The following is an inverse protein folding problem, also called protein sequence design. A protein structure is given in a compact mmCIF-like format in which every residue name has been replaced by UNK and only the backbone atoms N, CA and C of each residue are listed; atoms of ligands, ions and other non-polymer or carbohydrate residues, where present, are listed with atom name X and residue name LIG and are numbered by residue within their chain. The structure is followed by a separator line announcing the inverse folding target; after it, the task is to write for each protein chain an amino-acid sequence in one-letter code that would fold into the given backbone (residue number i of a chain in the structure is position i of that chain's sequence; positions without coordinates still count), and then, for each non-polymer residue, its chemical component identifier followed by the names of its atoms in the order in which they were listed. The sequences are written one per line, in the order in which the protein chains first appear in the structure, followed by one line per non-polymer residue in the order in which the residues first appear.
data_IF_241935434375
#
_entry.id   IF_241935434375
#
_cell.length_a   1.000
_cell.length_b   1.000
_cell.length_c   1.000
_cell.angle_alpha   90.00
_cell.angle_beta   90.00
_cell.angle_gamma   90.00
#
_symmetry.space_group_name_H-M   'P 1'
#
loop_
_entity.id
_entity.type
_entity.pdbx_description
1 polymer ?
#
# COMPACT_ATOMS: atom_id res chain seq x y z
N UNK A 1 21.28 17.56 -59.15
CA UNK A 1 21.06 18.14 -57.70
C UNK A 1 19.86 18.41 -57.69
N UNK A 2 18.95 19.34 -57.67
CA UNK A 2 17.62 19.46 -57.05
C UNK A 2 16.71 18.24 -56.50
N UNK A 3 16.90 17.50 -57.44
CA UNK A 3 15.92 16.14 -57.19
C UNK A 3 16.84 15.27 -56.36
N UNK A 4 18.16 15.64 -56.12
CA UNK A 4 18.95 14.31 -55.02
C UNK A 4 18.78 15.36 -53.39
N UNK A 5 18.80 16.50 -53.49
CA UNK A 5 18.56 17.68 -52.38
C UNK A 5 17.36 17.52 -51.91
N UNK A 6 16.11 17.71 -52.69
CA UNK A 6 14.76 16.92 -52.45
C UNK A 6 14.53 15.82 -51.45
N UNK A 7 15.19 14.92 -52.28
CA UNK A 7 15.25 13.26 -51.61
C UNK A 7 16.20 13.19 -50.43
N UNK A 8 17.09 13.82 -50.55
CA UNK A 8 17.29 13.61 -48.78
C UNK A 8 16.34 14.14 -47.66
N UNK A 9 16.14 15.51 -48.43
CA UNK A 9 15.63 16.27 -47.12
C UNK A 9 14.25 15.83 -46.81
N UNK A 10 13.21 14.92 -47.94
CA UNK A 10 12.43 14.08 -47.84
C UNK A 10 12.64 12.82 -46.74
N UNK A 11 13.59 12.16 -46.74
CA UNK A 11 14.26 10.65 -46.35
C UNK A 11 14.81 11.44 -44.70
N UNK A 12 15.34 12.40 -44.71
CA UNK A 12 15.57 12.95 -43.30
C UNK A 12 14.50 12.87 -42.62
N UNK A 13 13.41 14.24 -43.21
CA UNK A 13 12.51 14.27 -42.37
C UNK A 13 11.56 13.23 -42.26
N UNK A 14 11.79 11.87 -43.04
CA UNK A 14 10.73 10.86 -42.64
C UNK A 14 11.43 10.46 -41.98
N UNK A 15 12.53 10.67 -41.57
CA UNK A 15 13.56 9.25 -40.32
C UNK A 15 13.73 10.18 -39.26
N UNK A 16 13.70 11.28 -39.00
CA UNK A 16 13.74 12.34 -37.85
C UNK A 16 13.05 12.92 -37.41
N UNK A 17 11.50 12.56 -37.84
CA UNK A 17 10.24 12.94 -37.52
C UNK A 17 9.97 12.06 -36.15
N UNK A 18 9.84 10.71 -36.33
CA UNK A 18 9.57 9.32 -35.59
C UNK A 18 10.50 9.61 -34.61
N UNK A 19 11.33 9.86 -34.36
CA UNK A 19 12.93 9.62 -33.23
C UNK A 19 12.12 11.24 -32.22
N UNK A 20 11.96 12.65 -32.92
CA UNK A 20 11.69 13.55 -32.24
C UNK A 20 10.36 13.15 -30.83
N UNK A 21 9.39 12.44 -31.82
CA UNK A 21 7.77 11.88 -30.84
C UNK A 21 8.48 11.38 -29.87
N UNK A 22 9.07 9.63 -29.99
CA UNK A 22 9.87 9.21 -29.12
C UNK A 22 10.56 10.37 -28.15
N UNK A 23 11.49 10.93 -28.48
CA UNK A 23 12.23 12.11 -27.82
C UNK A 23 11.38 12.73 -26.80
N UNK A 24 10.05 13.29 -27.68
CA UNK A 24 9.23 13.77 -26.29
C UNK A 24 8.43 13.25 -25.69
N UNK A 25 7.98 12.02 -25.64
CA UNK A 25 7.17 11.22 -25.22
C UNK A 25 8.08 11.03 -23.92
N UNK A 26 9.00 10.77 -24.17
CA UNK A 26 10.46 10.33 -23.14
C UNK A 26 10.52 10.97 -22.11
N UNK A 27 10.49 12.89 -22.95
CA UNK A 27 10.65 13.79 -21.84
C UNK A 27 9.18 13.90 -20.69
N UNK A 28 8.14 13.91 -21.48
CA UNK A 28 7.10 14.02 -21.14
C UNK A 28 7.22 12.89 -19.68
N UNK A 29 7.10 11.38 -19.83
CA UNK A 29 6.91 10.65 -19.10
C UNK A 29 7.94 10.84 -17.77
N UNK A 30 8.78 11.36 -18.69
CA UNK A 30 10.50 11.96 -17.03
C UNK A 30 9.88 13.30 -16.42
N UNK A 31 9.15 13.58 -17.08
CA UNK A 31 8.11 15.15 -15.91
C UNK A 31 6.71 14.51 -15.65
N UNK A 32 7.20 13.07 -15.11
CA UNK A 32 5.49 12.89 -14.71
C UNK A 32 4.04 12.17 -15.41
N UNK A 33 4.16 12.86 -16.67
CA UNK A 33 3.21 12.79 -17.47
C UNK A 33 3.07 11.16 -18.17
N UNK A 34 2.28 10.63 -17.35
CA UNK A 34 3.06 8.74 -17.61
C UNK A 34 2.08 8.11 -18.75
N UNK A 35 0.76 8.97 -18.95
CA UNK A 35 0.12 8.59 -19.86
C UNK A 35 0.10 8.66 -21.21
N UNK A 36 1.90 9.36 -21.17
CA UNK A 36 1.84 9.63 -22.70
C UNK A 36 2.86 8.60 -23.45
N UNK A 37 2.27 8.52 -24.55
CA UNK A 37 2.65 7.45 -25.58
C UNK A 37 3.30 7.62 -27.13
N UNK A 38 4.24 7.35 -27.77
CA UNK A 38 4.71 7.95 -29.19
C UNK A 38 3.72 7.04 -29.96
N UNK A 39 3.66 8.25 -30.92
CA UNK A 39 2.24 8.15 -32.02
C UNK A 39 2.94 7.50 -33.51
N UNK A 40 4.37 6.74 -33.11
CA UNK A 40 4.73 6.85 -34.51
C UNK A 40 3.74 5.97 -35.63
N UNK A 41 3.05 6.28 -36.67
CA UNK A 41 3.17 5.47 -37.49
C UNK A 41 4.11 4.82 -38.67
N UNK A 42 5.04 4.23 -38.19
CA UNK A 42 5.72 2.87 -39.42
C UNK A 42 5.93 1.75 -38.69
N UNK A 43 6.36 1.11 -40.17
CA UNK A 43 6.47 -0.21 -40.18
C UNK A 43 7.61 -0.89 -40.27
N UNK A 44 8.23 -0.13 -40.08
CA UNK A 44 10.08 -0.20 -40.46
C UNK A 44 10.88 -0.65 -38.27
N UNK A 45 12.09 -0.38 -38.51
CA UNK A 45 12.72 -0.68 -37.25
C UNK A 45 11.98 0.47 -36.18
N UNK A 46 11.79 1.53 -36.60
CA UNK A 46 11.57 2.89 -35.93
C UNK A 46 10.27 2.62 -34.98
N UNK A 47 9.09 2.05 -36.23
CA UNK A 47 7.78 1.65 -35.21
C UNK A 47 7.85 0.44 -34.71
N UNK A 48 8.63 -0.62 -34.77
CA UNK A 48 8.65 -1.40 -33.78
C UNK A 48 9.62 -0.82 -32.64
N UNK A 49 10.32 -0.04 -32.49
CA UNK A 49 10.93 0.58 -31.27
C UNK A 49 10.01 1.26 -30.15
N UNK A 50 9.03 2.20 -31.22
CA UNK A 50 7.95 2.71 -30.75
C UNK A 50 6.88 2.05 -29.91
N UNK A 51 7.02 0.81 -30.14
CA UNK A 51 6.12 -0.39 -29.80
C UNK A 51 6.51 -0.66 -28.64
N UNK A 52 7.98 -1.00 -28.61
CA UNK A 52 8.77 -1.48 -27.26
C UNK A 52 8.95 -0.40 -26.10
N UNK A 53 8.73 1.09 -26.82
CA UNK A 53 8.49 2.17 -25.88
C UNK A 53 7.21 2.14 -25.13
N UNK A 54 6.37 1.98 -26.07
CA UNK A 54 4.88 2.23 -25.20
C UNK A 54 4.82 1.17 -24.51
N UNK A 55 5.14 -0.12 -24.48
CA UNK A 55 5.05 -1.51 -23.81
C UNK A 55 5.81 -0.58 -22.56
N UNK A 56 7.00 -0.23 -22.69
CA UNK A 56 7.57 0.17 -21.36
C UNK A 56 7.25 1.30 -20.81
N UNK A 57 6.96 2.05 -21.34
CA UNK A 57 5.57 3.63 -20.55
C UNK A 57 4.48 2.86 -20.01
N UNK A 58 3.68 1.94 -20.64
CA UNK A 58 2.82 1.24 -20.01
C UNK A 58 2.82 0.65 -18.53
N UNK A 59 4.26 -0.22 -18.65
CA UNK A 59 4.65 -1.15 -17.26
C UNK A 59 4.81 0.55 -16.00
N UNK A 60 5.61 1.17 -16.35
CA UNK A 60 6.20 2.51 -15.90
C UNK A 60 4.87 3.06 -15.26
N UNK A 61 3.36 3.41 -16.02
CA UNK A 61 2.43 3.75 -15.56
C UNK A 61 1.67 3.13 -14.66
N UNK A 62 1.94 1.72 -14.76
CA UNK A 62 0.99 0.66 -13.65
C UNK A 62 1.74 0.38 -12.62
N UNK A 63 3.21 0.29 -12.73
CA UNK A 63 4.24 0.29 -11.49
C UNK A 63 3.99 1.97 -10.57
N UNK A 64 4.29 2.74 -11.24
CA UNK A 64 3.54 3.84 -10.50
C UNK A 64 2.50 4.36 -9.66
N UNK A 65 1.14 3.40 -10.57
CA UNK A 65 0.14 3.70 -10.06
C UNK A 65 -0.34 2.59 -8.53
N UNK A 66 0.38 1.71 -8.68
CA UNK A 66 0.58 0.15 -7.92
C UNK A 66 1.09 0.93 -6.37
N UNK A 67 2.38 1.53 -6.78
CA UNK A 67 3.04 2.33 -5.80
C UNK A 67 2.48 3.25 -4.82
N UNK A 68 1.53 4.01 -5.95
CA UNK A 68 0.74 5.44 -4.83
C UNK A 68 -0.27 4.10 -4.38
N UNK A 69 -0.86 3.44 -4.84
CA UNK A 69 -2.15 2.77 -4.18
C UNK A 69 -1.17 1.92 -3.30
N UNK A 70 -0.09 1.20 -2.84
CA UNK A 70 0.17 0.58 -1.94
C UNK A 70 0.63 2.06 -0.92
N UNK A 71 0.95 3.48 -1.22
CA UNK A 71 1.49 4.46 -0.40
C UNK A 71 0.09 4.93 0.08
N UNK A 72 -0.83 4.93 -0.73
CA UNK A 72 -2.45 5.52 0.22
C UNK A 72 -3.11 4.76 1.59
N UNK A 73 -3.10 3.05 1.13
CA UNK A 73 -2.79 1.95 2.01
C UNK A 73 -2.36 2.49 3.26
N UNK A 74 -1.27 2.65 2.87
CA UNK A 74 -0.28 2.97 4.29
C UNK A 74 -0.63 4.29 5.08
N UNK A 75 -0.84 4.92 4.51
CA UNK A 75 -0.70 6.43 5.48
C UNK A 75 -2.45 6.26 5.87
N UNK A 76 -3.50 5.68 5.15
CA UNK A 76 -4.57 5.00 6.01
C UNK A 76 -4.62 4.44 6.96
N UNK A 77 -3.54 3.48 7.03
CA UNK A 77 -3.37 2.33 8.02
C UNK A 77 -2.83 3.14 9.24
N UNK A 78 -1.89 3.78 8.89
CA UNK A 78 -1.28 4.86 9.89
C UNK A 78 -2.20 5.73 10.49
N UNK A 79 -3.06 6.18 9.82
CA UNK A 79 -4.01 6.99 10.46
C UNK A 79 -5.04 6.36 11.52
N UNK A 80 -5.63 5.44 10.64
CA UNK A 80 -6.59 4.70 11.80
C UNK A 80 -5.87 4.41 12.97
N UNK A 81 -4.16 3.52 12.87
CA UNK A 81 -3.75 3.48 14.06
C UNK A 81 -3.20 4.86 14.89
N UNK A 82 -3.29 5.53 14.27
CA UNK A 82 -2.93 6.89 15.42
C UNK A 82 -4.20 7.32 15.52
N UNK A 83 -5.53 7.21 15.62
CA UNK A 83 -7.04 7.31 15.98
C UNK A 83 -7.60 5.91 16.91
N UNK A 84 -6.59 4.76 16.91
CA UNK A 84 -7.04 3.86 17.77
C UNK A 84 -5.98 3.66 18.72
N UNK A 85 -4.82 4.53 18.97
CA UNK A 85 -3.70 4.60 19.43
C UNK A 85 -4.48 5.67 20.80
N UNK A 86 -4.70 6.89 20.29
CA UNK A 86 -5.34 8.05 21.27
C UNK A 86 -6.22 8.06 22.05
N UNK A 87 -7.06 6.89 21.42
CA UNK A 87 -8.35 6.99 22.48
C UNK A 87 -7.95 6.78 23.94
N UNK A 88 -7.88 5.67 23.86
CA UNK A 88 -7.21 5.05 24.63
C UNK A 88 -5.95 5.75 25.68
N UNK A 89 -4.96 5.93 25.01
CA UNK A 89 -4.04 6.69 25.92
C UNK A 89 -5.00 8.07 26.80
N UNK A 90 -5.46 9.00 26.23
CA UNK A 90 -6.50 9.97 26.44
C UNK A 90 -7.73 9.44 27.63
N UNK A 91 -7.76 8.14 27.65
CA UNK A 91 -8.33 7.74 28.73
C UNK A 91 -7.80 7.97 30.19
N UNK A 92 -6.28 7.10 29.86
CA UNK A 92 -5.04 6.70 30.89
C UNK A 92 -5.08 7.78 31.07
N UNK A 93 -4.63 9.08 30.43
CA UNK A 93 -3.68 10.14 31.03
C UNK A 93 -5.40 11.09 32.03
N UNK A 94 -6.43 10.66 31.54
CA UNK A 94 -7.92 11.59 32.30
C UNK A 94 -7.81 10.96 33.36
N UNK A 95 -8.09 9.51 33.67
CA UNK A 95 -8.01 9.10 34.78
C UNK A 95 -6.79 8.88 35.64
N UNK A 96 -5.65 8.81 35.15
CA UNK A 96 -4.30 9.13 36.09
C UNK A 96 -4.19 10.89 36.74
N UNK A 97 -4.46 11.58 35.33
CA UNK A 97 -4.50 13.12 35.88
C UNK A 97 -5.25 13.47 37.16
N UNK A 98 -7.05 12.79 37.36
CA UNK A 98 -8.21 12.86 38.10
C UNK A 98 -7.21 12.10 39.74
N UNK A 99 -6.85 10.85 39.95
CA UNK A 99 -6.29 10.31 40.12
C UNK A 99 -5.19 11.01 41.79
N UNK A 100 -4.32 11.78 40.57
CA UNK A 100 -3.12 12.64 41.09
C UNK A 100 -3.63 13.75 41.49
N UNK A 101 -4.49 14.56 40.78
CA UNK A 101 -4.97 16.23 41.45
C UNK A 101 -6.32 16.12 41.99
N UNK A 102 -6.74 15.07 42.47
CA UNK A 102 -8.28 15.02 42.80
C UNK A 102 -8.34 14.51 44.09
N UNK A 103 -8.93 14.39 45.08
CA UNK A 103 -9.01 13.42 46.01
C UNK A 103 -10.72 12.99 45.87
N UNK A 104 -10.28 11.46 45.52
CA UNK A 104 -11.45 10.51 45.52
C UNK A 104 -11.92 9.83 46.39
N UNK A 105 -13.01 9.36 46.49
CA UNK A 105 -13.48 8.31 47.44
C UNK A 105 -12.62 7.05 46.88
N UNK A 106 -12.64 5.86 47.37
CA UNK A 106 -12.00 4.41 47.16
C UNK A 106 -12.98 3.72 46.43
N UNK A 107 -14.14 4.22 45.98
CA UNK A 107 -14.86 3.30 44.74
C UNK A 107 -14.82 3.56 43.65
N UNK A 108 -14.17 5.50 43.68
CA UNK A 108 -14.14 6.16 42.44
C UNK A 108 -12.80 5.81 42.54
N UNK A 109 -11.73 5.81 42.67
CA UNK A 109 -10.18 5.68 43.14
C UNK A 109 -10.40 3.92 42.37
N UNK A 110 -10.67 3.04 42.93
CA UNK A 110 -10.62 1.90 41.93
C UNK A 110 -11.30 1.54 40.92
N UNK A 111 -12.96 2.64 40.69
CA UNK A 111 -12.91 2.17 39.35
C UNK A 111 -12.07 2.76 37.94
N UNK A 112 -11.63 3.81 38.52
CA UNK A 112 -10.69 4.88 38.32
C UNK A 112 -9.22 3.96 37.76
N UNK A 113 -8.74 3.61 38.39
CA UNK A 113 -8.04 1.83 38.23
C UNK A 113 -8.02 1.47 37.21
N UNK A 114 -9.28 0.97 37.54
CA UNK A 114 -10.09 -0.59 36.56
C UNK A 114 -10.10 -0.04 34.84
N UNK A 115 -10.94 1.15 34.50
CA UNK A 115 -10.71 1.62 33.19
C UNK A 115 -8.95 2.26 33.27
N UNK A 116 -8.40 2.76 33.79
CA UNK A 116 -6.72 2.74 33.15
C UNK A 116 -5.88 1.54 32.80
N UNK A 117 -6.76 0.09 33.51
CA UNK A 117 -6.13 -1.08 33.25
C UNK A 117 -6.75 -1.88 31.82
N UNK A 118 -7.91 -1.22 31.96
CA UNK A 118 -8.71 -2.12 30.60
C UNK A 118 -8.26 -1.70 29.17
N UNK A 119 -7.98 -0.16 29.54
CA UNK A 119 -7.49 0.56 28.75
C UNK A 119 -5.69 -0.02 28.26
N UNK A 120 -4.64 -0.26 29.35
CA UNK A 120 -3.59 -0.76 28.99
C UNK A 120 -4.16 -1.82 28.15
N UNK A 121 -5.36 -3.15 28.58
CA UNK A 121 -5.05 -3.97 27.96
C UNK A 121 -5.83 -4.27 26.59
N UNK A 122 -6.45 -2.87 26.57
CA UNK A 122 -7.25 -3.03 25.37
C UNK A 122 -5.45 -2.60 23.80
N UNK A 123 -4.57 -1.70 24.57
CA UNK A 123 -3.17 -1.49 23.86
C UNK A 123 -2.57 -2.35 23.71
N UNK A 124 -2.20 -3.35 24.62
CA UNK A 124 -1.51 -4.41 24.40
C UNK A 124 -2.19 -5.15 23.00
N UNK A 125 -3.49 -5.78 22.96
CA UNK A 125 -3.87 -6.30 21.95
C UNK A 125 -3.61 -5.78 20.67
N UNK A 126 -3.91 -4.50 20.35
CA UNK A 126 -3.34 -3.51 19.55
C UNK A 126 -2.51 -3.71 19.14
N UNK A 127 -1.41 -3.64 20.17
CA UNK A 127 0.59 -4.22 19.48
C UNK A 127 0.72 -5.22 18.74
N UNK A 128 -0.06 -6.55 19.88
CA UNK A 128 0.29 -8.13 19.11
C UNK A 128 -0.95 -7.86 17.79
N UNK A 129 -1.70 -7.20 17.47
CA UNK A 129 -2.28 -7.20 15.85
C UNK A 129 -1.42 -6.47 15.12
N UNK A 130 -0.75 -5.91 15.49
CA UNK A 130 0.11 -5.08 14.74
C UNK A 130 1.55 -5.58 14.08
N UNK A 131 1.99 -6.62 15.36
CA UNK A 131 2.61 -7.45 15.08
C UNK A 131 2.66 -8.32 14.40
N UNK A 132 1.66 -9.25 14.61
CA UNK A 132 1.38 -9.83 13.19
C UNK A 132 1.03 -9.38 11.98
N UNK A 133 0.32 -8.28 11.72
CA UNK A 133 0.36 -7.24 10.96
C UNK A 133 1.32 -7.38 10.13
N UNK A 134 2.59 -7.17 10.56
CA UNK A 134 4.24 -6.63 10.20
C UNK A 134 4.55 -8.19 9.86
N UNK A 135 4.23 -9.06 10.44
CA UNK A 135 4.96 -10.22 10.48
C UNK A 135 4.35 -10.54 9.36
N UNK A 136 3.22 -10.90 9.02
CA UNK A 136 2.29 -11.25 7.55
C UNK A 136 3.26 -10.46 6.16
N UNK A 137 3.54 -8.78 6.22
CA UNK A 137 4.13 -8.37 5.10
C UNK A 137 5.57 -8.88 4.94
N UNK A 138 6.44 -8.91 5.90
CA UNK A 138 7.41 -9.39 5.77
C UNK A 138 7.76 -10.94 5.62
N UNK A 139 6.95 -11.75 5.51
CA UNK A 139 6.84 -12.92 4.96
C UNK A 139 6.15 -13.20 3.37
N UNK A 140 7.33 -12.67 2.52
CA UNK A 140 7.24 -12.89 1.17
C UNK A 140 7.06 -14.58 0.83
N UNK A 141 6.76 -15.45 1.61
CA UNK A 141 5.94 -16.85 1.36
C UNK A 141 5.04 -17.36 2.10
N UNK A 142 3.94 -17.06 1.82
CA UNK A 142 2.44 -17.19 2.01
C UNK A 142 2.73 -18.82 1.07
N UNK A 143 3.43 -19.93 1.43
CA UNK A 143 3.09 -20.89 0.74
C UNK A 143 1.53 -21.38 0.82
N UNK A 144 1.12 -21.55 -0.50
CA UNK A 144 0.01 -22.06 -0.44
C UNK A 144 -0.01 -23.42 -0.95
N UNK A 145 -0.53 -24.11 0.59
CA UNK A 145 -0.69 -25.46 0.13
C UNK A 145 -2.44 -25.96 -0.16
N UNK A 146 -2.05 -27.26 -0.38
CA UNK A 146 -3.94 -27.41 -0.56
C UNK A 146 -4.35 -28.33 0.89
N UNK A 147 -5.11 -27.50 1.62
CA UNK A 147 -5.53 -27.90 2.67
C UNK A 147 -7.24 -28.74 2.24
N UNK A 148 -7.55 -29.78 3.05
CA UNK A 148 -8.45 -30.31 3.16
C UNK A 148 -9.74 -29.64 4.08
N UNK A 149 -10.90 -28.90 3.30
CA UNK A 149 -11.91 -28.09 4.22
C UNK A 149 -12.04 -28.71 5.07
N UNK A 150 -12.58 -29.98 5.62
CA UNK A 150 -13.17 -30.78 6.38
C UNK A 150 -12.22 -30.73 7.56
N UNK A 151 -11.08 -31.15 7.13
CA UNK A 151 -9.88 -31.14 8.51
C UNK A 151 -9.88 -29.84 8.98
N UNK A 152 -9.66 -28.85 8.12
CA UNK A 152 -9.70 -27.56 8.69
C UNK A 152 -11.07 -26.54 9.37
N UNK A 153 -12.19 -27.16 9.28
CA UNK A 153 -13.13 -27.26 9.85
C UNK A 153 -13.31 -27.80 11.11
N UNK A 154 -12.98 -28.88 11.56
CA UNK A 154 -12.97 -29.78 12.15
C UNK A 154 -11.53 -29.29 13.86
N UNK A 155 -10.41 -28.80 12.97
CA UNK A 155 -9.24 -28.47 13.81
C UNK A 155 -10.25 -26.99 14.38
N UNK A 156 -10.63 -25.88 13.53
CA UNK A 156 -11.54 -24.61 14.42
C UNK A 156 -12.44 -25.37 15.20
N UNK A 157 -13.24 -26.21 15.07
CA UNK A 157 -14.27 -26.51 16.02
C UNK A 157 -13.73 -26.67 17.33
N UNK A 158 -12.78 -27.89 16.93
CA UNK A 158 -11.74 -28.23 17.83
C UNK A 158 -11.52 -27.17 19.61
N UNK A 159 -10.42 -26.06 18.30
CA UNK A 159 -10.10 -25.11 19.16
C UNK A 159 -11.13 -24.40 19.95
N UNK A 160 -12.30 -23.85 19.15
CA UNK A 160 -13.12 -23.61 19.86
C UNK A 160 -14.12 -23.70 21.16
N UNK A 161 -14.86 -24.99 21.04
CA UNK A 161 -14.69 -25.97 21.70
C UNK A 161 -13.79 -25.82 23.03
N UNK A 162 -12.83 -25.91 23.05
CA UNK A 162 -11.47 -26.12 23.80
C UNK A 162 -11.51 -24.51 24.62
N UNK A 163 -11.74 -23.02 23.65
CA UNK A 163 -11.73 -21.76 24.26
C UNK A 163 -13.20 -21.58 25.21
N UNK A 164 -13.94 -22.65 24.89
CA UNK A 164 -15.37 -22.23 25.49
C UNK A 164 -15.39 -22.97 26.91
N UNK A 165 -14.89 -24.19 26.91
CA UNK A 165 -14.33 -25.17 28.24
C UNK A 165 -13.35 -24.20 29.03
N UNK A 166 -12.66 -23.51 28.87
CA UNK A 166 -11.44 -22.70 29.24
C UNK A 166 -12.90 -20.94 30.12
N UNK A 167 -13.57 -21.22 29.24
CA UNK A 167 -14.26 -19.52 30.03
C UNK A 167 -15.33 -20.40 31.15
N UNK A 168 -15.59 -21.59 31.22
CA UNK A 168 -17.01 -21.88 31.83
C UNK A 168 -16.73 -22.17 33.20
#
# INVERSE_FOLDING_TARGET
AVISVLFIFLLTRRMLSPLRELQKAASDISEGVLNRRARVKSHDEIGEMAGSFNRMADRIEEQVTQLEQVSRQQKQLLGSLTHELKTPMTSIIGYSDTLLHVKVDEERQNKALLHIHEECRRLERLSGKLMSLIGLYDNDSIRMEEVDIEELFAGVAQLEKYQLEEKG
#
